data_IF_426515092392
#
_entry.id   IF_426515092392
#
_cell.length_a   1.000
_cell.length_b   1.000
_cell.length_c   1.000
_cell.angle_alpha   90.00
_cell.angle_beta   90.00
_cell.angle_gamma   90.00
#
_symmetry.space_group_name_H-M   'P 1'
#
loop_
_entity.id
_entity.type
_entity.pdbx_description
1 polymer ?
#
# COMPACT_ATOMS: atom_id res chain seq x y z
N UNK A 1 23.53 7.91 2.68
CA UNK A 1 22.90 6.78 3.02
C UNK A 1 22.75 6.30 4.35
N UNK A 2 21.79 5.72 4.63
CA UNK A 2 21.42 4.82 6.10
C UNK A 2 21.12 3.18 5.78
N UNK A 3 21.53 2.72 6.58
CA UNK A 3 22.00 1.46 6.67
C UNK A 3 20.93 0.73 7.45
N UNK A 4 19.41 0.13 7.09
CA UNK A 4 18.55 -0.56 8.05
C UNK A 4 18.97 -1.57 7.67
N UNK A 5 18.75 -2.44 9.57
CA UNK A 5 18.84 -3.68 9.32
C UNK A 5 17.38 -4.71 8.91
N UNK A 6 17.49 -5.29 7.83
CA UNK A 6 16.16 -6.07 7.49
C UNK A 6 16.67 -7.57 7.85
N UNK A 7 15.36 -8.41 8.25
CA UNK A 7 15.82 -9.77 7.96
C UNK A 7 13.85 -10.71 7.73
N UNK A 8 14.91 -11.56 6.38
CA UNK A 8 13.24 -12.26 6.15
C UNK A 8 13.23 -13.19 7.12
N UNK A 9 12.37 -13.63 6.03
CA UNK A 9 11.33 -14.95 6.83
C UNK A 9 11.74 -16.13 7.33
N UNK A 10 13.29 -16.01 6.80
CA UNK A 10 14.17 -17.30 7.16
C UNK A 10 15.30 -16.96 7.99
N UNK A 11 15.05 -15.58 8.61
CA UNK A 11 15.69 -15.18 9.73
C UNK A 11 17.79 -14.83 9.45
N UNK A 12 17.63 -14.96 7.73
CA UNK A 12 18.41 -13.93 7.13
C UNK A 12 18.50 -12.88 7.71
N UNK A 13 19.90 -12.08 7.76
CA UNK A 13 19.73 -10.89 8.27
C UNK A 13 20.65 -10.07 6.71
N UNK A 14 19.97 -8.86 6.56
CA UNK A 14 20.56 -8.12 5.21
C UNK A 14 20.80 -6.82 5.75
N UNK A 15 21.32 -5.81 5.23
CA UNK A 15 21.50 -4.65 5.45
C UNK A 15 21.32 -3.67 3.79
N UNK A 16 20.23 -3.23 4.18
CA UNK A 16 19.13 -2.37 3.14
C UNK A 16 19.88 -0.70 2.99
N UNK A 17 20.14 0.03 2.15
CA UNK A 17 20.88 1.08 2.03
C UNK A 17 19.96 1.90 1.43
N UNK A 18 19.18 2.37 2.53
CA UNK A 18 18.25 3.46 2.30
C UNK A 18 18.36 4.94 1.21
N UNK A 19 17.94 5.10 0.36
CA UNK A 19 18.75 6.07 -0.60
C UNK A 19 18.17 7.90 0.61
N UNK A 20 19.30 8.24 0.64
CA UNK A 20 18.90 9.53 1.51
C UNK A 20 18.01 10.93 0.53
N UNK A 21 16.64 10.90 1.24
CA UNK A 21 16.20 11.94 0.27
C UNK A 21 16.28 13.12 0.74
N UNK A 22 16.23 14.16 0.14
CA UNK A 22 16.49 15.19 0.36
C UNK A 22 15.19 16.10 1.26
N UNK A 23 15.57 17.38 1.70
CA UNK A 23 14.29 17.69 2.85
C UNK A 23 13.08 17.86 1.72
N UNK A 24 11.85 17.95 2.76
CA UNK A 24 10.66 17.25 2.28
C UNK A 24 10.32 18.63 1.68
N UNK A 25 10.96 19.73 2.14
CA UNK A 25 10.14 21.43 1.30
C UNK A 25 11.38 21.30 0.19
N UNK A 26 11.68 20.63 -0.10
CA UNK A 26 12.89 20.83 -1.05
C UNK A 26 12.51 20.34 -2.80
N UNK A 27 12.29 21.31 -3.52
CA UNK A 27 11.84 19.96 -5.16
C UNK A 27 12.39 19.22 -5.10
N UNK A 28 13.57 19.05 -5.06
CA UNK A 28 14.16 17.74 -5.14
C UNK A 28 13.79 16.59 -4.26
N UNK A 29 13.22 16.95 -3.03
CA UNK A 29 13.24 16.01 -1.87
C UNK A 29 11.00 15.73 -2.24
N UNK A 30 10.55 16.92 -2.99
CA UNK A 30 8.97 16.13 -3.19
C UNK A 30 9.08 15.01 -4.09
N UNK A 31 9.96 15.82 -5.08
CA UNK A 31 10.43 15.30 -6.53
C UNK A 31 10.20 13.64 -5.79
N UNK A 32 11.15 13.44 -5.33
CA UNK A 32 11.84 11.85 -4.76
C UNK A 32 10.64 11.02 -4.40
N UNK A 33 9.68 11.33 -3.28
CA UNK A 33 8.37 11.12 -2.85
C UNK A 33 7.62 11.21 -3.53
N UNK A 34 7.49 11.42 -4.76
CA UNK A 34 6.66 11.25 -5.86
C UNK A 34 5.24 11.77 -4.86
N UNK A 35 5.27 13.12 -4.34
CA UNK A 35 4.85 13.82 -4.28
C UNK A 35 4.15 15.21 -5.34
N UNK A 36 2.48 15.68 -5.56
CA UNK A 36 2.42 16.07 -6.56
C UNK A 36 2.29 17.50 -6.49
N UNK A 37 2.88 18.13 -5.31
CA UNK A 37 3.76 19.25 -5.20
C UNK A 37 4.45 19.82 -6.10
N UNK A 38 5.68 18.44 -5.64
CA UNK A 38 6.94 18.04 -6.47
C UNK A 38 6.47 18.42 -8.10
N UNK A 39 5.79 17.97 -8.66
CA UNK A 39 5.22 17.19 -10.16
C UNK A 39 4.64 19.41 -10.75
N UNK A 40 4.01 19.80 -9.64
CA UNK A 40 3.66 21.21 -9.85
C UNK A 40 4.45 22.06 -9.79
N UNK A 41 5.35 22.16 -8.95
CA UNK A 41 6.66 22.85 -8.74
C UNK A 41 8.05 22.56 -10.50
N UNK A 42 7.69 21.63 -10.30
CA UNK A 42 8.97 20.85 -11.48
C UNK A 42 8.54 21.62 -12.88
N UNK A 43 7.29 21.49 -13.00
CA UNK A 43 6.53 22.34 -14.05
C UNK A 43 6.79 23.73 -14.33
N UNK A 44 6.50 24.23 -13.23
CA UNK A 44 6.65 25.72 -12.52
C UNK A 44 8.13 26.63 -12.78
N UNK A 45 9.29 25.42 -12.67
CA UNK A 45 10.61 25.70 -12.79
C UNK A 45 11.03 24.65 -13.81
N UNK A 46 11.26 24.44 -14.98
CA UNK A 46 11.57 23.17 -15.61
C UNK A 46 12.99 23.02 -15.60
N UNK A 47 14.15 23.80 -15.26
CA UNK A 47 15.67 23.78 -14.97
C UNK A 47 15.38 22.68 -13.95
N UNK A 48 14.73 23.15 -12.59
CA UNK A 48 15.11 22.62 -11.33
C UNK A 48 14.52 21.56 -11.77
N UNK A 49 13.55 21.28 -12.25
CA UNK A 49 12.29 19.80 -12.67
C UNK A 49 13.67 19.22 -13.05
N UNK A 50 14.09 19.41 -14.39
CA UNK A 50 14.28 18.43 -15.35
C UNK A 50 15.67 17.55 -14.30
N UNK A 51 16.12 18.46 -13.47
CA UNK A 51 17.58 18.25 -12.69
C UNK A 51 16.90 17.82 -11.86
N UNK A 52 15.71 17.42 -10.89
CA UNK A 52 15.54 16.77 -10.28
C UNK A 52 14.76 15.46 -10.56
N UNK A 53 14.37 15.25 -11.46
CA UNK A 53 13.81 14.29 -12.45
C UNK A 53 14.87 12.80 -12.38
N UNK A 54 15.67 13.59 -13.46
CA UNK A 54 16.94 12.74 -13.81
C UNK A 54 17.84 12.20 -12.38
N UNK A 55 17.56 12.92 -11.64
CA UNK A 55 18.89 12.72 -10.07
C UNK A 55 17.63 11.53 -9.36
N UNK A 56 16.24 11.76 -9.20
CA UNK A 56 15.74 10.51 -9.08
C UNK A 56 15.86 9.32 -9.64
N UNK A 57 15.85 9.18 -11.25
CA UNK A 57 15.96 8.09 -12.15
C UNK A 57 17.43 7.61 -12.01
N UNK A 58 18.30 8.46 -12.18
CA UNK A 58 20.06 8.08 -11.50
C UNK A 58 20.09 7.26 -9.71
N UNK A 59 19.37 7.52 -8.92
CA UNK A 59 19.16 7.49 -7.97
C UNK A 59 18.33 6.91 -7.03
N UNK A 60 17.66 5.89 -7.34
CA UNK A 60 16.26 5.47 -7.46
C UNK A 60 15.43 5.95 -5.60
N UNK A 61 14.68 6.57 -5.58
CA UNK A 61 14.44 6.91 -4.36
C UNK A 61 12.80 6.15 -3.46
N UNK A 62 13.15 5.40 -4.07
CA UNK A 62 11.82 4.29 -3.61
C UNK A 62 11.89 3.90 -2.27
N UNK A 63 11.10 3.79 -1.65
CA UNK A 63 11.12 3.24 0.13
C UNK A 63 10.99 1.76 -0.02
N UNK A 64 10.16 1.06 -1.02
CA UNK A 64 9.56 -0.06 -0.99
C UNK A 64 9.54 -0.19 -2.59
N UNK A 65 10.77 -0.91 -3.18
CA UNK A 65 10.85 -1.84 -4.71
C UNK A 65 9.66 -2.11 -5.14
N UNK A 66 9.63 -3.29 -4.14
CA UNK A 66 8.38 -4.08 -4.67
C UNK A 66 7.05 -3.53 -4.40
N UNK A 67 6.67 -2.48 -4.40
CA UNK A 67 5.19 -2.43 -3.52
C UNK A 67 4.89 -0.33 -4.39
N UNK A 68 5.83 -0.04 -4.38
CA UNK A 68 5.83 1.55 -4.84
C UNK A 68 6.18 1.20 -6.13
N UNK A 69 5.21 1.93 -7.30
CA UNK A 69 5.33 2.58 -8.49
C UNK A 69 5.14 3.97 -9.19
N UNK A 70 6.24 3.90 -9.49
CA UNK A 70 6.56 5.50 -9.52
C UNK A 70 7.07 6.45 -11.36
N UNK A 71 6.67 4.82 -11.79
CA UNK A 71 7.27 5.22 -12.98
C UNK A 71 6.14 6.35 -14.05
N UNK A 72 4.93 6.16 -14.05
CA UNK A 72 4.14 6.71 -14.55
C UNK A 72 4.35 8.51 -13.63
N UNK A 73 4.48 8.78 -13.23
CA UNK A 73 4.66 9.96 -12.26
C UNK A 73 5.99 10.46 -12.72
N UNK A 74 7.15 9.83 -13.24
CA UNK A 74 8.08 10.60 -13.62
C UNK A 74 8.28 10.55 -15.00
N UNK A 75 7.26 9.36 -15.69
CA UNK A 75 6.91 9.88 -17.24
C UNK A 75 6.28 10.68 -17.59
N UNK A 76 5.35 10.74 -17.02
CA UNK A 76 4.26 12.00 -16.80
C UNK A 76 5.20 13.45 -16.63
N UNK A 77 6.22 13.77 -15.80
CA UNK A 77 6.87 14.37 -15.50
C UNK A 77 7.62 14.97 -16.41
N UNK A 78 8.20 13.82 -17.39
CA UNK A 78 9.42 14.14 -18.14
C UNK A 78 8.21 14.68 -19.51
N UNK A 79 7.01 14.21 -20.01
CA UNK A 79 6.67 15.16 -21.06
C UNK A 79 6.75 16.12 -20.80
N UNK A 80 6.17 16.22 -19.48
CA UNK A 80 5.74 18.00 -19.31
C UNK A 80 6.65 18.60 -19.08
N UNK A 81 8.08 18.00 -18.79
CA UNK A 81 9.05 18.80 -18.99
C UNK A 81 10.21 19.04 -20.62
N UNK A 82 9.14 18.00 -20.90
CA UNK A 82 10.11 17.34 -22.54
C UNK A 82 11.99 17.51 -22.58
N UNK A 83 11.67 16.34 -21.10
CA UNK A 83 12.82 15.51 -21.04
C UNK A 83 12.93 14.07 -22.23
N UNK A 84 14.02 14.15 -22.64
CA UNK A 84 13.83 12.86 -24.06
C UNK A 84 14.04 11.26 -23.20
N UNK A 85 13.91 10.55 -23.75
CA UNK A 85 13.77 9.01 -23.61
C UNK A 85 15.50 8.54 -23.90
N UNK A 86 15.97 9.24 -24.54
CA UNK A 86 17.09 9.47 -24.40
C UNK A 86 18.10 9.55 -23.36
N UNK A 87 17.66 10.86 -22.55
CA UNK A 87 18.48 11.60 -21.64
C UNK A 87 18.04 10.50 -20.15
N UNK A 88 16.94 10.00 -20.25
CA UNK A 88 16.11 9.11 -18.79
C UNK A 88 17.01 8.01 -19.34
N UNK A 89 17.66 7.38 -20.05
CA UNK A 89 18.33 6.18 -20.62
C UNK A 89 19.01 6.27 -20.04
N UNK A 90 19.75 7.48 -20.37
CA UNK A 90 21.71 7.72 -19.85
C UNK A 90 21.97 7.80 -18.45
N UNK A 91 20.53 8.20 -17.54
CA UNK A 91 20.81 7.31 -15.97
C UNK A 91 21.14 6.82 -15.48
N UNK A 92 20.72 5.20 -16.63
CA UNK A 92 21.53 3.98 -15.51
C UNK A 92 21.25 2.72 -16.83
N UNK A 93 21.92 1.84 -16.62
CA UNK A 93 21.96 0.45 -17.77
C UNK A 93 20.78 0.14 -17.34
N UNK A 94 19.69 0.09 -18.06
CA UNK A 94 17.89 -0.26 -18.53
C UNK A 94 18.64 -2.03 -17.95
N UNK A 95 19.03 -2.94 -18.55
CA UNK A 95 19.23 -3.95 -18.21
C UNK A 95 19.94 -4.41 -16.89
N UNK A 96 20.46 -3.39 -16.09
CA UNK A 96 20.49 -3.75 -14.76
C UNK A 96 19.44 -3.65 -13.61
N UNK A 97 19.52 -4.33 -12.42
CA UNK A 97 17.94 -4.74 -11.70
C UNK A 97 18.32 -3.66 -10.91
N UNK A 98 19.26 -2.90 -10.62
CA UNK A 98 19.39 -1.63 -10.03
C UNK A 98 19.02 -0.36 -10.22
N UNK A 99 18.66 -0.72 -11.97
CA UNK A 99 18.06 0.55 -12.50
C UNK A 99 17.00 0.30 -13.49
N UNK A 100 15.89 -0.89 -12.35
CA UNK A 100 14.78 -0.89 -12.82
C UNK A 100 13.77 0.27 -13.21
N UNK A 101 13.87 1.56 -12.23
CA UNK A 101 12.91 2.67 -12.07
C UNK A 101 13.05 3.24 -13.70
N UNK A 102 14.07 3.00 -13.95
CA UNK A 102 14.72 3.53 -15.43
C UNK A 102 13.74 2.77 -16.77
N UNK A 103 14.19 1.70 -16.96
CA UNK A 103 13.38 0.88 -17.67
C UNK A 103 11.68 0.93 -17.34
N UNK A 104 11.34 0.68 -16.26
CA UNK A 104 10.03 0.93 -16.26
C UNK A 104 9.41 2.50 -16.30
N UNK A 105 9.58 3.45 -16.38
CA UNK A 105 9.66 5.06 -16.73
C UNK A 105 9.94 4.66 -18.24
N UNK A 106 10.72 4.19 -19.17
CA UNK A 106 10.81 4.14 -20.26
C UNK A 106 9.41 3.41 -21.15
N UNK A 107 9.35 2.37 -19.74
CA UNK A 107 7.92 1.70 -20.58
C UNK A 107 7.00 2.47 -20.24
N UNK A 108 6.35 3.08 -19.15
CA UNK A 108 5.23 4.35 -19.34
C UNK A 108 5.69 4.92 -20.18
N UNK A 109 6.43 5.48 -20.93
CA UNK A 109 6.57 6.40 -22.03
C UNK A 109 6.39 5.91 -23.40
N UNK A 110 6.88 4.57 -23.37
CA UNK A 110 6.47 3.48 -25.06
C UNK A 110 5.01 3.36 -24.88
N UNK A 111 4.15 2.97 -23.80
CA UNK A 111 2.72 3.00 -23.59
C UNK A 111 2.10 4.69 -23.87
N UNK A 112 2.74 5.69 -23.64
CA UNK A 112 2.00 6.95 -24.15
C UNK A 112 2.41 7.34 -25.39
N UNK A 113 2.84 6.39 -26.42
CA UNK A 113 3.46 6.66 -27.96
C UNK A 113 4.96 7.10 -27.96
N UNK A 114 5.50 7.29 -26.94
CA UNK A 114 6.69 7.96 -27.28
C UNK A 114 8.15 6.83 -27.99
N UNK A 115 8.28 6.83 -29.30
CA UNK A 115 8.68 5.90 -30.76
C UNK A 115 10.44 5.39 -29.82
N UNK A 116 10.95 6.41 -29.51
CA UNK A 116 12.46 6.56 -28.77
C UNK A 116 12.20 5.10 -27.90
N UNK A 117 11.56 6.00 -26.91
CA UNK A 117 11.51 4.82 -25.74
C UNK A 117 10.98 3.01 -25.69
N UNK A 118 10.15 3.32 -27.02
CA UNK A 118 9.99 2.03 -27.70
C UNK A 118 11.53 1.58 -28.23
N UNK A 119 12.11 1.99 -29.07
CA UNK A 119 13.13 1.79 -29.58
C UNK A 119 14.59 1.17 -28.96
N UNK A 120 14.67 2.04 -27.60
CA UNK A 120 15.48 1.82 -26.62
C UNK A 120 15.20 0.76 -25.80
N UNK A 121 14.36 0.20 -25.48
CA UNK A 121 13.38 -0.91 -24.88
C UNK A 121 13.69 -1.94 -25.47
N UNK A 122 13.49 -2.04 -26.74
CA UNK A 122 13.63 -3.17 -27.95
C UNK A 122 15.28 -3.32 -28.31
N UNK A 123 16.09 -2.87 -27.73
CA UNK A 123 17.66 -2.95 -27.27
C UNK A 123 17.78 -3.85 -25.92
N UNK A 124 17.20 -3.75 -25.37
CA UNK A 124 16.90 -4.61 -23.85
C UNK A 124 16.94 -6.41 -24.18
N UNK A 125 18.04 -6.98 -23.53
CA UNK A 125 17.76 -8.46 -23.91
C UNK A 125 16.41 -8.55 -23.08
N UNK A 126 15.99 -9.53 -24.09
CA UNK A 126 15.05 -10.12 -23.54
C UNK A 126 14.78 -11.36 -22.31
N UNK A 127 13.90 -10.72 -21.03
CA UNK A 127 13.97 -11.35 -19.56
C UNK A 127 13.47 -12.93 -19.90
N UNK A 128 14.46 -13.71 -20.30
CA UNK A 128 13.44 -15.03 -20.33
C UNK A 128 12.74 -15.32 -19.04
N UNK A 129 13.64 -14.93 -17.92
CA UNK A 129 12.91 -15.28 -16.82
C UNK A 129 11.99 -14.41 -16.27
N UNK A 130 10.98 -13.50 -17.26
CA UNK A 130 9.46 -12.88 -17.36
C UNK A 130 8.67 -13.80 -17.45
N UNK A 131 9.39 -14.77 -18.97
CA UNK A 131 8.39 -15.62 -19.94
C UNK A 131 8.21 -16.85 -18.57
N UNK A 132 9.02 -17.55 -17.92
CA UNK A 132 9.07 -18.34 -17.62
C UNK A 132 7.91 -18.08 -15.91
N UNK A 133 7.71 -16.93 -15.71
CA UNK A 133 7.73 -16.20 -14.10
C UNK A 133 5.70 -16.44 -15.20
N UNK A 134 5.86 -16.25 -16.29
CA UNK A 134 3.79 -15.87 -16.88
C UNK A 134 3.97 -17.68 -17.08
N UNK A 135 4.44 -18.33 -17.69
CA UNK A 135 4.32 -20.02 -17.35
C UNK A 135 3.67 -20.43 -16.17
N UNK A 136 3.03 -20.20 -15.67
CA UNK A 136 1.97 -20.80 -14.24
C UNK A 136 2.18 -22.43 -14.72
N UNK A 137 2.55 -23.20 -14.11
CA UNK A 137 2.19 -24.44 -13.94
C UNK A 137 0.76 -24.78 -13.59
N UNK A 138 -0.41 -25.06 -15.18
CA UNK A 138 -2.06 -25.43 -14.65
C UNK A 138 -1.30 -27.01 -13.58
N UNK A 139 -1.26 -26.43 -12.78
CA UNK A 139 -1.91 -27.97 -11.66
C UNK A 139 -3.54 -27.70 -11.55
N UNK A 140 -3.99 -28.82 -12.30
CA UNK A 140 -5.72 -29.35 -12.21
C UNK A 140 -5.92 -28.60 -10.48
N UNK A 141 -6.39 -27.77 -10.61
CA UNK A 141 -7.44 -27.64 -8.91
C UNK A 141 -8.45 -28.13 -8.51
N UNK A 142 -8.34 -28.59 -7.48
CA UNK A 142 -9.63 -29.20 -6.50
C UNK A 142 -10.96 -28.75 -6.96
N UNK A 143 -12.17 -29.29 -7.65
CA UNK A 143 -13.13 -28.12 -8.06
C UNK A 143 -13.02 -27.89 -6.79
N UNK A 144 -14.29 -26.64 -6.84
CA UNK A 144 -14.74 -25.78 -5.66
C UNK A 144 -15.74 -26.04 -4.70
N UNK A 145 -16.83 -27.37 -5.34
CA UNK A 145 -17.61 -27.81 -4.95
C UNK A 145 -17.10 -28.94 -4.16
N UNK A 146 -15.66 -29.77 -4.20
CA UNK A 146 -14.74 -30.79 -3.16
C UNK A 146 -15.18 -30.21 -1.75
N UNK A 147 -15.74 -31.53 -0.75
CA UNK A 147 -15.80 -31.21 0.43
C UNK A 147 -14.74 -30.51 1.05
N UNK A 148 -14.82 -29.61 2.19
CA UNK A 148 -14.01 -28.34 2.71
C UNK A 148 -12.70 -28.99 3.13
N UNK A 149 -13.01 -30.29 3.48
CA UNK A 149 -11.88 -30.93 4.48
C UNK A 149 -10.52 -31.50 3.08
N UNK A 150 -11.13 -31.53 2.10
CA UNK A 150 -10.27 -31.86 0.66
C UNK A 150 -9.36 -30.43 0.65
N UNK A 151 -10.46 -29.19 0.32
CA UNK A 151 -9.96 -28.01 -0.01
C UNK A 151 -8.98 -27.60 1.09
N UNK A 152 -8.89 -27.35 2.23
CA UNK A 152 -8.76 -27.63 3.52
C UNK A 152 -6.68 -27.87 2.94
N UNK A 153 -6.84 -29.07 3.16
CA UNK A 153 -5.56 -30.29 2.86
C UNK A 153 -5.26 -29.87 1.78
N UNK A 154 -5.66 -28.75 0.65
CA UNK A 154 -4.76 -28.73 -0.32
C UNK A 154 -4.80 -27.17 -0.59
N UNK A 155 -4.67 -26.14 0.20
CA UNK A 155 -5.55 -24.60 0.40
C UNK A 155 -4.11 -24.39 -0.67
N UNK A 156 -2.66 -24.19 -0.94
CA UNK A 156 -2.23 -24.03 -1.72
C UNK A 156 -2.55 -24.41 -3.37
N UNK A 157 -3.14 -25.40 -3.68
CA UNK A 157 -3.80 -25.48 -5.14
C UNK A 157 -5.39 -24.86 -5.37
N UNK A 158 -5.83 -24.09 -4.05
CA UNK A 158 -7.27 -23.12 -4.60
C UNK A 158 -6.99 -21.80 -4.25
N UNK A 159 -7.57 -21.47 -5.36
CA UNK A 159 -7.40 -19.77 -5.03
C UNK A 159 -7.93 -19.11 -3.75
N UNK A 160 -6.85 -18.22 -3.02
CA UNK A 160 -7.40 -17.86 -1.72
C UNK A 160 -8.59 -17.31 -1.44
N UNK A 161 -9.16 -16.53 -2.43
CA UNK A 161 -10.08 -15.84 -2.60
C UNK A 161 -11.26 -16.36 -2.37
N UNK A 162 -11.59 -17.85 -3.07
CA UNK A 162 -12.56 -18.79 -3.33
C UNK A 162 -12.58 -19.55 -1.85
N UNK A 163 -11.69 -20.00 -1.81
CA UNK A 163 -11.58 -20.80 -0.30
C UNK A 163 -12.44 -19.79 0.71
N UNK A 164 -11.60 -18.91 0.80
CA UNK A 164 -11.95 -17.61 1.63
C UNK A 164 -13.80 -17.83 2.08
N UNK A 165 -13.98 -17.29 0.73
CA UNK A 165 -15.51 -16.88 0.14
C UNK A 165 -16.79 -18.16 0.93
N UNK A 166 -15.68 -19.36 0.39
CA UNK A 166 -16.62 -20.69 0.78
C UNK A 166 -16.23 -20.77 2.34
N UNK A 167 -15.43 -20.47 3.15
CA UNK A 167 -14.79 -21.01 4.33
C UNK A 167 -15.90 -19.80 5.23
N UNK A 168 -16.06 -18.53 4.45
CA UNK A 168 -16.93 -17.76 5.14
C UNK A 168 -18.14 -17.54 5.20
N UNK A 169 -18.73 -18.47 3.93
CA UNK A 169 -20.32 -18.57 3.59
C UNK A 169 -21.06 -19.59 3.98
N UNK A 170 -20.54 -20.96 4.42
CA UNK A 170 -21.05 -22.16 4.33
C UNK A 170 -21.26 -22.39 5.87
N UNK A 171 -22.99 -22.78 5.71
CA UNK A 171 -23.60 -23.32 6.86
C UNK A 171 -23.75 -24.98 7.25
N UNK A 172 -23.30 -25.08 6.23
CA UNK A 172 -23.07 -26.82 6.08
C UNK A 172 -22.42 -27.19 7.28
N UNK A 173 -23.34 -27.90 8.34
CA UNK A 173 -22.76 -28.75 9.88
C UNK A 173 -21.13 -29.54 9.23
N UNK A 174 -21.27 -30.47 8.31
CA UNK A 174 -20.29 -31.33 7.78
C UNK A 174 -18.92 -30.41 7.60
N UNK A 175 -19.19 -29.19 6.69
CA UNK A 175 -18.19 -28.05 6.62
C UNK A 175 -17.78 -27.42 7.64
N UNK A 176 -19.00 -26.90 8.68
CA UNK A 176 -18.17 -26.71 10.09
C UNK A 176 -17.68 -27.64 10.98
N UNK A 177 -17.96 -28.68 10.67
CA UNK A 177 -17.20 -29.30 11.68
C UNK A 177 -15.70 -29.97 11.05
N UNK A 178 -15.66 -29.77 9.83
CA UNK A 178 -14.27 -29.81 9.16
C UNK A 178 -13.46 -28.72 9.37
N UNK A 179 -13.69 -27.55 9.61
CA UNK A 179 -13.46 -26.06 10.28
C UNK A 179 -13.04 -26.67 11.52
N UNK A 180 -13.98 -26.98 12.43
CA UNK A 180 -13.15 -27.27 13.63
C UNK A 180 -12.12 -28.35 13.75
N UNK A 181 -11.99 -29.22 13.10
CA UNK A 181 -10.79 -30.37 12.95
C UNK A 181 -10.14 -30.21 12.37
N UNK A 182 -9.97 -28.78 11.75
CA UNK A 182 -8.40 -28.24 10.81
C UNK A 182 -7.99 -27.57 11.63
N UNK A 183 -8.61 -27.00 12.95
CA UNK A 183 -8.34 -26.37 13.93
C UNK A 183 -7.28 -27.24 15.31
N UNK A 184 -7.49 -28.54 15.09
CA UNK A 184 -6.96 -29.09 16.28
C UNK A 184 -5.73 -29.11 15.94
N UNK A 185 -4.67 -29.00 15.30
CA UNK A 185 -3.33 -29.19 15.23
C UNK A 185 -3.05 -28.26 14.34
N UNK A 186 -2.11 -27.27 15.39
CA UNK A 186 -1.57 -26.17 14.53
C UNK A 186 -0.45 -25.79 12.94
N UNK A 187 0.13 -27.11 13.01
CA UNK A 187 0.76 -27.99 11.85
C UNK A 187 0.05 -28.27 10.79
N UNK A 188 -1.19 -28.84 10.85
CA UNK A 188 -1.73 -29.15 9.93
C UNK A 188 -2.37 -28.15 9.23
N UNK A 189 -1.84 -28.21 7.31
CA UNK A 189 -2.61 -27.90 6.24
C UNK A 189 -3.70 -27.43 6.21
N UNK A 190 -4.46 -26.58 6.29
CA UNK A 190 -5.48 -25.48 6.37
C UNK A 190 -5.91 -25.42 7.39
N UNK A 191 -5.45 -25.43 8.88
CA UNK A 191 -5.57 -24.94 10.13
C UNK A 191 -5.19 -23.41 9.88
N UNK A 192 -4.84 -22.47 9.27
CA UNK A 192 -4.72 -20.76 9.34
C UNK A 192 -6.34 -20.19 8.54
N UNK A 193 -6.26 -20.69 7.59
CA UNK A 193 -7.61 -20.83 6.95
C UNK A 193 -8.70 -20.85 7.82
N UNK A 194 -8.77 -22.39 8.33
CA UNK A 194 -9.81 -22.39 8.97
C UNK A 194 -10.15 -21.53 10.18
N UNK A 195 -8.53 -21.27 10.78
CA UNK A 195 -8.90 -19.98 12.17
C UNK A 195 -9.14 -19.02 11.79
N UNK A 196 -9.24 -18.24 10.36
CA UNK A 196 -9.12 -16.95 10.41
C UNK A 196 -10.93 -16.76 10.01
N UNK A 197 -10.91 -18.07 9.31
CA UNK A 197 -12.70 -18.12 8.77
C UNK A 197 -13.36 -18.35 9.95
N UNK A 198 -13.17 -19.01 10.70
CA UNK A 198 -14.10 -18.96 12.77
C UNK A 198 -13.53 -17.62 13.20
N UNK A 199 -12.57 -17.23 12.80
CA UNK A 199 -12.46 -15.55 13.66
C UNK A 199 -13.72 -14.51 12.67
N UNK A 200 -13.88 -14.70 11.51
CA UNK A 200 -15.15 -14.01 11.06
C UNK A 200 -16.28 -13.99 11.41
N UNK A 201 -16.31 -15.24 12.30
CA UNK A 201 -17.74 -16.19 12.72
C UNK A 201 -17.85 -15.52 14.28
N UNK A 202 -16.47 -14.94 14.81
CA UNK A 202 -16.80 -14.45 16.23
C UNK A 202 -16.12 -15.52 17.21
N UNK A 203 -15.63 -16.32 16.70
CA UNK A 203 -14.81 -17.67 17.44
C UNK A 203 -14.03 -17.13 18.00
N UNK A 204 -14.06 -16.81 19.62
CA UNK A 204 -13.06 -15.95 20.59
C UNK A 204 -11.80 -17.14 20.93
N UNK A 205 -12.15 -18.02 20.68
CA UNK A 205 -11.44 -19.31 21.20
C UNK A 205 -9.86 -19.93 21.14
N UNK A 206 -9.12 -19.10 20.24
CA UNK A 206 -8.22 -19.27 19.60
C UNK A 206 -7.19 -18.05 20.53
N UNK A 207 -7.62 -16.94 20.82
CA UNK A 207 -7.12 -15.48 21.12
C UNK A 207 -6.32 -16.28 22.42
N UNK A 208 -6.21 -17.04 23.71
CA UNK A 208 -4.95 -17.24 24.14
C UNK A 208 -4.22 -17.65 23.30
N UNK A 209 -4.22 -18.91 22.74
CA UNK A 209 -2.85 -19.17 22.00
C UNK A 209 -2.58 -18.59 20.87
N UNK A 210 -3.30 -17.35 19.95
CA UNK A 210 -2.40 -16.82 18.92
C UNK A 210 -1.59 -15.73 19.88
N UNK A 211 -2.01 -15.12 21.02
CA UNK A 211 -1.35 -14.34 21.96
C UNK A 211 0.07 -14.63 22.46
N UNK A 212 -0.31 -16.21 22.75
CA UNK A 212 1.31 -17.01 22.86
C UNK A 212 1.80 -17.25 22.19
N UNK A 213 1.80 -17.84 20.94
CA UNK A 213 2.17 -17.60 19.51
C UNK A 213 3.03 -16.43 18.92
N UNK A 214 2.42 -15.12 19.36
CA UNK A 214 2.67 -13.90 18.95
C UNK A 214 3.79 -13.01 20.19
N UNK A 215 3.47 -13.37 21.25
CA UNK A 215 4.64 -13.13 22.51
C UNK A 215 5.81 -13.74 22.12
N UNK A 216 5.35 -14.71 21.66
CA UNK A 216 7.46 -15.89 21.10
C UNK A 216 7.98 -14.89 19.84
N UNK A 217 7.56 -14.05 19.10
CA UNK A 217 8.08 -13.02 17.82
C UNK A 217 8.06 -14.12 17.12
N UNK A 218 7.07 -15.14 16.13
CA UNK A 218 7.36 -15.78 14.99
C UNK A 218 7.26 -15.12 14.04
N UNK A 219 8.87 -15.52 13.01
CA UNK A 219 8.87 -15.22 11.67
C UNK A 219 8.20 -16.29 11.03
N UNK A 220 8.27 -15.47 9.45
CA UNK A 220 7.82 -16.30 8.70
C UNK A 220 6.63 -16.09 8.36
N UNK A 221 5.48 -16.85 7.57
CA UNK A 221 4.03 -17.34 7.32
C UNK A 221 3.78 -17.71 8.42
N UNK A 222 3.68 -18.15 9.41
CA UNK A 222 2.95 -18.52 10.42
C UNK A 222 2.46 -17.09 11.79
N UNK A 223 3.44 -16.39 11.22
CA UNK A 223 3.30 -14.44 11.64
C UNK A 223 2.49 -14.12 10.59
N UNK A 224 2.51 -14.13 9.56
CA UNK A 224 1.24 -13.29 8.77
C UNK A 224 -0.41 -13.80 9.34
N UNK A 225 -0.03 -15.52 9.43
CA UNK A 225 -1.49 -16.36 9.62
C UNK A 225 -1.85 -15.45 11.18
N UNK A 226 -1.31 -15.36 11.76
CA UNK A 226 -1.42 -15.26 13.45
C UNK A 226 -1.71 -13.88 13.43
N UNK A 227 -1.13 -12.75 13.25
CA UNK A 227 -1.35 -11.36 13.33
C UNK A 227 -3.19 -10.80 12.30
N UNK A 228 -3.55 -12.17 11.55
CA UNK A 228 -4.48 -11.57 10.62
C UNK A 228 -5.71 -12.17 11.59
N UNK A 229 -5.41 -13.11 12.99
CA UNK A 229 -6.46 -13.45 13.81
C UNK A 229 -7.39 -12.42 13.96
N UNK A 230 -7.24 -11.97 15.16
CA UNK A 230 -7.64 -10.61 16.05
C UNK A 230 -8.27 -9.62 15.13
N UNK A 231 -8.01 -9.06 13.78
CA UNK A 231 -8.33 -7.75 13.34
C UNK A 231 -9.79 -8.30 12.16
N UNK A 232 -9.97 -9.72 11.96
CA UNK A 232 -11.01 -10.45 11.80
C UNK A 232 -12.01 -10.94 12.70
N UNK A 233 -12.24 -10.87 13.96
CA UNK A 233 -13.19 -10.94 15.03
C UNK A 233 -13.85 -9.22 15.16
N UNK A 234 -14.73 -9.53 16.20
CA UNK A 234 -15.68 -8.63 15.22
C UNK A 234 -15.63 -7.21 16.44
N UNK A 235 -15.43 -6.35 16.20
CA UNK A 235 -15.15 -4.95 17.15
C UNK A 235 -15.29 -5.34 18.69
N UNK A 236 -16.35 -5.64 19.02
CA UNK A 236 -16.63 -5.64 20.65
C UNK A 236 -15.95 -6.91 21.32
N UNK A 237 -15.30 -7.59 20.36
CA UNK A 237 -14.31 -8.64 20.84
C UNK A 237 -12.82 -8.53 20.66
N UNK A 238 -12.65 -7.65 19.79
CA UNK A 238 -11.42 -7.73 19.21
C UNK A 238 -10.40 -6.33 19.93
N UNK A 239 -11.36 -5.44 19.97
CA UNK A 239 -10.89 -4.15 20.39
C UNK A 239 -10.35 -3.93 21.64
N UNK A 240 -11.10 -4.92 23.07
CA UNK A 240 -10.62 -4.96 23.64
C UNK A 240 -9.34 -5.70 24.64
N UNK A 241 -8.89 -6.61 23.30
CA UNK A 241 -7.95 -7.58 23.89
C UNK A 241 -6.72 -6.70 22.79
N UNK A 242 -7.18 -5.74 21.85
CA UNK A 242 -5.93 -4.73 20.88
C UNK A 242 -5.85 -3.75 22.39
N UNK A 243 -6.23 -3.82 22.79
CA UNK A 243 -6.03 -2.35 24.00
C UNK A 243 -5.04 -2.68 24.49
N UNK A 244 -5.24 -4.23 25.17
CA UNK A 244 -4.18 -4.77 26.36
C UNK A 244 -3.15 -5.19 25.56
N UNK A 245 -3.07 -5.34 24.12
CA UNK A 245 -1.55 -5.62 23.21
C UNK A 245 -0.88 -4.74 22.83
N UNK A 246 -1.64 -3.58 22.82
CA UNK A 246 -1.00 -1.84 22.12
C UNK A 246 0.03 -1.87 22.78
N UNK A 247 1.25 -1.43 22.50
CA UNK A 247 2.28 -1.07 22.97
C UNK A 247 3.15 -2.17 23.45
N UNK A 248 2.76 -3.68 23.59
CA UNK A 248 3.41 -4.82 23.94
C UNK A 248 5.01 -4.49 22.98
N UNK A 249 6.39 -5.38 23.55
CA UNK A 249 7.45 -5.38 22.99
C UNK A 249 7.76 -6.62 22.23
N UNK A 250 6.20 -6.90 21.61
CA UNK A 250 6.24 -8.74 20.58
C UNK A 250 5.68 -8.06 19.58
N UNK A 251 5.34 -8.89 18.71
CA UNK A 251 3.88 -9.14 17.56
C UNK A 251 2.85 -8.89 18.08
N UNK A 252 2.19 -9.17 19.23
CA UNK A 252 0.90 -8.53 19.79
C UNK A 252 0.37 -7.09 19.38
N UNK A 253 1.66 -6.69 19.35
CA UNK A 253 1.27 -5.13 19.37
C UNK A 253 1.20 -4.67 17.95
N UNK A 254 1.62 -5.64 17.08
CA UNK A 254 1.27 -5.45 15.02
C UNK A 254 0.15 -5.69 15.09
N UNK A 255 -0.68 -7.08 15.95
CA UNK A 255 -1.77 -7.38 15.64
C UNK A 255 -2.66 -6.70 16.44
N UNK A 256 -3.19 -5.50 16.99
CA UNK A 256 -3.48 -4.74 18.14
C UNK A 256 -2.87 -3.41 16.75
N UNK A 257 -2.27 -3.14 16.65
CA UNK A 257 -1.88 -2.01 15.59
C UNK A 257 -3.36 -2.07 14.34
N UNK A 258 -3.21 -3.54 13.86
CA UNK A 258 -4.37 -3.74 12.60
C UNK A 258 -6.16 -3.59 13.43
N UNK A 259 -6.11 -4.17 14.28
CA UNK A 259 -7.67 -3.75 14.99
C UNK A 259 -7.60 -2.43 15.61
N UNK A 260 -7.01 -1.33 15.74
CA UNK A 260 -6.81 -0.15 15.66
C UNK A 260 -7.19 0.57 14.66
N UNK A 261 -6.21 0.16 13.57
CA UNK A 261 -6.72 0.98 12.15
C UNK A 261 -8.02 0.68 11.55
N UNK A 262 -8.62 -0.72 11.97
CA UNK A 262 -9.78 -0.78 11.92
C UNK A 262 -11.26 -0.31 12.80
N UNK A 263 -10.97 -0.39 13.73
CA UNK A 263 -12.24 0.15 14.81
C UNK A 263 -12.11 0.89 16.06
N UNK A 264 -10.76 1.81 15.82
CA UNK A 264 -10.25 2.70 16.75
C UNK A 264 -11.27 3.64 17.26
N UNK A 265 -11.17 4.24 18.20
CA UNK A 265 -12.52 5.16 18.95
C UNK A 265 -11.76 6.50 19.81
N UNK A 266 -12.48 7.28 20.47
CA UNK A 266 -12.33 8.78 20.90
C UNK A 266 -11.35 8.51 22.09
N UNK A 267 -11.11 7.39 22.64
CA UNK A 267 -10.35 6.77 23.98
C UNK A 267 -9.17 6.10 23.14
N UNK A 268 -9.43 5.64 22.48
CA UNK A 268 -7.51 5.35 21.92
C UNK A 268 -6.88 6.41 21.61
N UNK A 269 -7.17 7.62 20.86
CA UNK A 269 -6.58 8.41 20.34
C UNK A 269 -5.52 9.26 21.30
N UNK A 270 -5.67 9.28 21.69
CA UNK A 270 -4.48 9.62 22.50
C UNK A 270 -3.09 8.71 22.84
N UNK A 271 -3.52 7.58 23.17
CA UNK A 271 -2.22 6.20 23.10
C UNK A 271 -2.12 6.32 21.84
N UNK A 272 -2.75 6.16 20.41
CA UNK A 272 -1.85 6.64 19.30
C UNK A 272 -1.61 7.39 18.65
N UNK A 273 -1.94 8.67 18.99
CA UNK A 273 -0.84 9.89 18.91
C UNK A 273 0.49 9.58 19.65
N UNK A 274 0.34 9.42 20.97
CA UNK A 274 1.81 8.95 21.34
C UNK A 274 2.52 8.17 20.74
N UNK A 275 2.04 7.15 20.02
CA UNK A 275 3.05 5.88 19.61
C UNK A 275 3.19 6.99 18.24
N UNK A 276 2.22 7.38 17.41
CA UNK A 276 2.68 7.97 16.27
C UNK A 276 3.89 8.90 16.36
N UNK A 277 3.82 9.85 17.44
CA UNK A 277 5.00 10.93 17.45
C UNK A 277 6.20 10.15 17.90
N UNK A 278 6.47 8.49 18.27
CA UNK A 278 7.55 8.14 18.08
C UNK A 278 7.84 6.95 17.28
N UNK A 279 7.19 5.93 16.59
CA UNK A 279 7.32 5.58 15.89
C UNK A 279 8.24 5.91 14.50
N UNK A 280 9.29 4.38 14.45
CA UNK A 280 10.18 4.55 13.40
C UNK A 280 9.80 3.80 12.16
N UNK A 281 9.00 2.64 12.66
CA UNK A 281 8.52 2.45 11.40
C UNK A 281 7.48 2.36 10.39
N UNK A 282 7.48 2.37 9.35
CA UNK A 282 6.60 3.27 8.32
C UNK A 282 5.44 2.01 8.27
N UNK A 283 5.49 1.25 8.33
CA UNK A 283 4.25 0.06 8.52
C UNK A 283 3.27 0.55 9.77
N UNK A 284 3.74 0.62 10.76
CA UNK A 284 3.08 0.99 11.93
C UNK A 284 2.79 2.30 11.28
N UNK A 285 3.12 3.46 11.23
CA UNK A 285 2.97 4.75 10.78
C UNK A 285 1.17 4.26 10.15
N UNK A 286 1.56 3.61 9.26
CA UNK A 286 0.34 3.77 8.23
C UNK A 286 -1.53 2.85 9.13
N UNK A 287 -0.66 2.33 9.75
CA UNK A 287 -2.18 1.95 11.03
C UNK A 287 -2.67 2.87 11.81
N UNK A 288 -1.51 2.94 12.16
CA UNK A 288 -1.43 4.59 13.09
C UNK A 288 -2.38 5.73 12.77
N UNK A 289 -2.23 6.15 11.56
CA UNK A 289 -3.07 7.32 10.10
C UNK A 289 -4.12 7.21 10.05
N UNK A 290 -4.37 5.35 9.74
CA UNK A 290 -5.40 4.86 9.63
C UNK A 290 -6.86 5.24 10.71
N UNK A 291 -6.01 4.88 12.13
CA UNK A 291 -6.63 4.55 13.43
C UNK A 291 -7.26 5.84 13.33
N UNK A 292 -5.90 7.21 13.33
CA UNK A 292 -6.54 8.68 13.22
C UNK A 292 -7.91 9.21 12.59
N UNK A 293 -7.52 8.57 11.13
CA UNK A 293 -8.78 9.09 10.31
C UNK A 293 -9.63 8.56 10.35
N UNK A 294 -10.06 7.39 11.55
CA UNK A 294 -11.59 6.54 11.92
C UNK A 294 -12.07 7.41 12.58
N UNK A 295 -11.56 8.41 13.73
CA UNK A 295 -11.96 8.98 14.60
C UNK A 295 -11.83 10.71 14.23
N UNK A 296 -12.64 11.16 13.62
CA UNK A 296 -12.89 12.52 13.35
C UNK A 296 -13.36 13.77 14.17
N UNK A 297 -14.52 12.99 14.92
CA UNK A 297 -14.66 14.01 16.02
C UNK A 297 -14.01 14.54 16.99
N UNK A 298 -12.39 14.12 17.24
CA UNK A 298 -11.32 14.02 17.82
C UNK A 298 -10.26 15.33 17.39
N UNK A 299 -10.54 15.20 16.07
CA UNK A 299 -9.59 15.74 14.88
C UNK A 299 -9.57 17.65 15.69
N UNK A 300 -8.82 18.53 14.36
CA UNK A 300 -7.65 18.36 13.77
C UNK A 300 -6.70 17.72 14.60
N UNK A 301 -5.95 16.89 13.56
CA UNK A 301 -4.75 16.01 14.01
C UNK A 301 -3.62 16.67 13.06
N UNK A 302 -3.07 18.03 13.48
CA UNK A 302 -1.68 18.59 12.90
C UNK A 302 -0.69 17.28 12.08
N UNK A 303 -0.36 16.54 13.26
CA UNK A 303 0.63 15.77 13.16
C UNK A 303 0.48 14.94 11.53
N UNK A 304 -0.72 14.70 11.07
CA UNK A 304 -0.70 13.77 10.23
C UNK A 304 -0.72 15.16 8.85
N UNK A 305 -0.24 16.54 9.08
CA UNK A 305 0.07 17.04 8.01
C UNK A 305 2.03 16.90 7.83
N UNK A 306 2.50 16.78 8.42
CA UNK A 306 3.68 16.46 8.95
C UNK A 306 4.14 15.26 8.16
N UNK A 307 3.35 13.74 8.51
CA UNK A 307 3.39 12.60 8.30
C UNK A 307 2.67 12.61 6.26
N UNK A 308 2.05 13.71 6.47
CA UNK A 308 2.23 13.98 4.95
C UNK A 308 2.91 14.55 3.75
N UNK A 309 3.76 15.10 4.56
CA UNK A 309 4.68 15.96 3.85
C UNK A 309 5.71 15.30 3.55
N UNK A 310 6.48 14.64 4.71
CA UNK A 310 7.25 13.60 4.72
C UNK A 310 7.47 12.66 4.68
N UNK A 311 6.34 11.87 4.58
CA UNK A 311 6.41 10.65 4.09
C UNK A 311 6.89 10.01 2.96
N UNK A 312 8.26 9.21 2.69
CA UNK A 312 8.91 8.77 1.85
C UNK A 312 7.85 7.37 1.11
N UNK A 313 7.88 7.15 1.43
CA UNK A 313 6.36 5.85 1.57
C UNK A 313 5.17 6.16 0.79
N UNK A 314 4.92 5.96 -0.42
CA UNK A 314 3.61 6.16 -1.06
C UNK A 314 2.52 6.17 -0.53
N UNK A 315 2.37 4.27 0.31
CA UNK A 315 1.14 4.12 0.88
C UNK A 315 0.92 4.80 2.10
N UNK A 316 2.35 5.49 2.91
CA UNK A 316 2.18 6.10 4.31
C UNK A 316 1.09 7.82 3.74
N UNK A 317 1.42 7.84 2.47
CA UNK A 317 1.11 9.13 1.84
C UNK A 317 -0.45 9.25 1.80
N UNK A 318 -0.93 8.08 1.11
CA UNK A 318 -2.56 7.95 0.92
C UNK A 318 -2.91 7.48 2.17
N UNK A 319 -2.48 6.48 3.12
CA UNK A 319 -3.30 6.46 4.41
C UNK A 319 -3.38 7.82 5.09
N UNK A 320 -2.25 9.08 4.96
CA UNK A 320 -2.31 10.30 5.51
C UNK A 320 -3.09 11.21 4.43
N UNK A 321 -3.29 11.13 3.40
CA UNK A 321 -4.14 12.10 2.68
C UNK A 321 -5.55 12.01 2.91
N UNK A 322 -6.37 10.49 3.03
CA UNK A 322 -7.56 9.69 3.64
C UNK A 322 -7.93 10.40 4.97
N UNK A 323 -6.90 10.22 6.30
CA UNK A 323 -7.46 10.38 7.34
C UNK A 323 -7.50 12.12 7.23
N UNK A 324 -6.37 13.23 6.36
CA UNK A 324 -6.37 14.16 6.26
C UNK A 324 -8.07 14.68 5.83
N UNK A 325 -8.36 13.77 4.69
CA UNK A 325 -9.57 14.37 4.09
C UNK A 325 -10.98 14.63 5.31
N UNK A 326 -10.89 13.32 6.16
CA UNK A 326 -11.90 13.34 7.17
C UNK A 326 -11.69 14.13 8.49
N UNK A 327 -10.27 14.57 8.58
CA UNK A 327 -10.35 15.00 10.18
C UNK A 327 -9.85 16.49 9.61
N UNK A 328 -9.00 16.90 8.58
CA UNK A 328 -8.79 18.65 8.71
C UNK A 328 -9.66 19.07 7.60
N UNK A 329 -10.32 20.31 8.18
CA UNK A 329 -11.03 20.83 7.40
C UNK A 329 -10.80 21.77 6.49
N UNK A 330 -9.41 22.08 6.58
CA UNK A 330 -8.33 22.85 5.60
C UNK A 330 -8.31 21.61 4.69
N UNK A 331 -8.06 20.99 4.41
CA UNK A 331 -7.49 19.94 3.39
C UNK A 331 -7.81 19.99 2.15
N UNK A 332 -9.31 20.34 1.92
CA UNK A 332 -9.46 20.58 0.25
C UNK A 332 -8.41 21.92 0.11
N UNK A 333 -8.54 22.72 0.77
CA UNK A 333 -7.86 24.27 0.47
C UNK A 333 -6.00 24.26 0.43
N UNK A 334 -5.61 23.23 0.85
CA UNK A 334 -4.44 22.84 1.50
C UNK A 334 -3.67 22.00 0.68
N UNK A 335 -4.19 20.95 0.51
CA UNK A 335 -3.15 19.30 0.01
C UNK A 335 -3.62 18.41 -1.03
N UNK A 336 -5.29 18.91 -0.86
CA UNK A 336 -6.48 18.25 -2.00
C UNK A 336 -5.93 18.62 -3.55
N UNK A 337 -5.49 19.66 -3.63
CA UNK A 337 -5.04 19.91 -5.54
C UNK A 337 -4.02 19.31 -6.00
N UNK A 338 -2.88 19.10 -4.98
CA UNK A 338 -1.41 18.47 -5.06
C UNK A 338 -1.46 17.58 -5.19
N UNK A 339 -2.95 16.14 -4.10
CA UNK A 339 -2.98 14.91 -4.38
C UNK A 339 -3.55 14.29 -5.71
N UNK A 340 -3.92 15.38 -6.89
CA UNK A 340 -4.03 15.02 -8.07
C UNK A 340 -3.32 14.69 -8.86
N UNK A 341 -1.98 15.17 -8.76
CA UNK A 341 -0.89 14.82 -9.37
C UNK A 341 -0.25 13.88 -8.60
N UNK A 342 -0.35 13.56 -7.02
CA UNK A 342 0.65 11.84 -6.88
C UNK A 342 1.09 10.87 -7.14
N UNK A 343 2.00 10.27 -6.81
CA UNK A 343 1.87 8.90 -8.01
C UNK A 343 1.54 7.92 -7.34
N UNK A 344 0.99 7.84 -6.16
CA UNK A 344 -0.03 7.01 -5.56
C UNK A 344 -1.83 6.91 -6.17
N UNK A 345 -2.00 5.77 -6.67
CA UNK A 345 -3.10 5.91 -7.01
C UNK A 345 -3.88 6.24 -6.09
N UNK A 346 -4.04 5.95 -4.68
CA UNK A 346 -5.26 6.16 -3.64
C UNK A 346 -5.34 7.97 -3.63
N UNK A 347 -4.19 8.34 -3.48
CA UNK A 347 -3.71 9.83 -3.11
C UNK A 347 -4.48 10.64 -4.12
N UNK A 348 -4.24 9.67 -5.90
CA UNK A 348 -4.73 10.95 -6.62
C UNK A 348 -6.66 10.58 -6.11
N UNK A 349 -6.99 9.65 -6.20
CA UNK A 349 -8.58 9.40 -5.71
C UNK A 349 -8.71 10.41 -4.74
N UNK A 350 -8.17 10.62 -3.37
CA UNK A 350 -8.31 12.06 -2.52
C UNK A 350 -8.73 12.71 -3.36
N UNK A 351 -7.60 13.31 -4.25
CA UNK A 351 -7.59 14.86 -4.77
C UNK A 351 -8.44 14.92 -5.71
N UNK A 352 -9.13 14.00 -6.56
CA UNK A 352 -10.19 13.88 -6.88
C UNK A 352 -11.87 14.30 -6.68
N UNK A 353 -11.94 13.38 -5.15
CA UNK A 353 -12.96 13.70 -4.59
C UNK A 353 -13.21 14.93 -3.82
N UNK A 354 -12.01 15.51 -3.55
CA UNK A 354 -12.24 16.39 -2.50
C UNK A 354 -11.35 18.31 -2.92
N UNK A 355 -10.67 17.97 -4.28
CA UNK A 355 -9.85 19.31 -4.26
C UNK A 355 -10.81 20.23 -4.97
N UNK A 356 -10.41 21.47 -4.70
CA UNK A 356 -11.61 22.68 -5.18
C UNK A 356 -11.53 22.83 -6.49
N UNK A 357 -13.10 23.27 -7.06
CA UNK A 357 -13.14 23.37 -8.72
C UNK A 357 -13.27 24.50 -8.92
N UNK A 358 -11.46 24.46 -9.47
CA UNK A 358 -10.61 25.55 -10.27
C UNK A 358 -10.31 24.68 -11.84
N UNK A 359 -10.18 26.11 -12.50
CA UNK A 359 -9.83 25.63 -14.13
C UNK A 359 -8.89 24.52 -14.40
N UNK A 360 -7.52 24.84 -12.97
CA UNK A 360 -6.16 23.78 -13.11
C UNK A 360 -7.02 22.59 -12.79
N UNK A 361 -7.53 22.56 -11.95
CA UNK A 361 -8.49 21.03 -11.33
C UNK A 361 -9.58 20.34 -12.16
N UNK A 362 -10.28 21.17 -13.03
CA UNK A 362 -10.44 20.78 -13.91
C UNK A 362 -10.27 19.97 -15.26
N UNK A 363 -9.53 20.40 -15.57
CA UNK A 363 -8.20 19.54 -16.81
C UNK A 363 -7.76 18.26 -16.36
N UNK A 364 -7.33 19.02 -14.72
CA UNK A 364 -6.65 17.48 -14.48
C UNK A 364 -7.58 16.34 -14.13
N UNK A 365 -9.01 16.71 -13.63
CA UNK A 365 -9.37 15.67 -13.42
C UNK A 365 -10.33 15.18 -14.67
N UNK A 366 -10.16 15.70 -15.83
CA UNK A 366 -10.36 15.28 -17.60
C UNK A 366 -9.46 14.05 -17.99
N UNK A 367 -8.27 14.93 -17.57
CA UNK A 367 -7.40 13.51 -18.12
C UNK A 367 -7.59 12.28 -16.82
N UNK A 368 -7.62 12.66 -15.75
CA UNK A 368 -7.78 11.43 -14.61
C UNK A 368 -9.13 10.94 -14.87
N UNK A 369 -10.00 11.34 -15.89
CA UNK A 369 -11.12 10.18 -16.30
C UNK A 369 -10.45 9.16 -16.79
N UNK A 370 -9.38 8.89 -18.17
CA UNK A 370 -8.38 8.51 -18.45
C UNK A 370 -7.78 7.22 -17.65
N UNK A 371 -7.49 7.58 -16.31
CA UNK A 371 -6.65 7.17 -15.52
C UNK A 371 -6.44 5.41 -15.59
N UNK A 372 -5.47 5.15 -15.66
CA UNK A 372 -5.09 3.32 -15.15
C UNK A 372 -5.90 2.59 -13.92
N UNK A 373 -5.89 3.30 -13.18
CA UNK A 373 -6.70 2.86 -11.88
C UNK A 373 -8.31 3.33 -11.64
N UNK A 374 -9.09 1.95 -11.23
CA UNK A 374 -10.58 2.27 -11.73
C UNK A 374 -10.79 3.13 -10.85
N UNK A 375 -10.37 3.56 -9.29
CA UNK A 375 -11.01 4.42 -8.63
C UNK A 375 -10.62 5.57 -8.76
N UNK A 376 -9.98 5.89 -9.04
CA UNK A 376 -9.30 7.73 -10.00
C UNK A 376 -10.26 7.96 -10.77
N UNK A 377 -10.55 7.15 -11.70
CA UNK A 377 -11.38 7.03 -12.73
C UNK A 377 -12.63 7.36 -12.43
N UNK A 378 -13.04 6.61 -11.61
CA UNK A 378 -14.42 6.99 -11.33
C UNK A 378 -14.57 7.89 -10.28
N UNK A 379 -13.64 8.31 -9.72
CA UNK A 379 -13.78 9.74 -8.75
C UNK A 379 -13.81 10.60 -9.73
N UNK A 380 -13.05 10.80 -10.69
CA UNK A 380 -12.87 12.09 -11.49
C UNK A 380 -14.01 12.33 -12.14
N UNK A 381 -14.66 11.14 -12.89
CA UNK A 381 -15.92 11.32 -13.54
C UNK A 381 -17.00 11.33 -12.86
N UNK A 382 -17.35 11.52 -11.70
CA UNK A 382 -17.96 11.98 -10.81
C UNK A 382 -18.09 13.00 -10.23
N UNK A 383 -16.85 13.55 -10.26
CA UNK A 383 -16.72 14.66 -10.15
C UNK A 383 -17.13 16.07 -11.33
N UNK A 384 -16.67 15.59 -12.26
CA UNK A 384 -17.09 16.06 -13.58
C UNK A 384 -18.10 16.18 -14.06
N UNK A 385 -18.94 15.24 -13.51
CA UNK A 385 -20.75 15.02 -14.20
C UNK A 385 -21.35 16.04 -12.97
N UNK A 386 -20.62 16.45 -12.02
CA UNK A 386 -21.95 16.94 -11.36
C UNK A 386 -22.41 16.37 -9.97
N UNK A 387 -23.01 16.41 -8.65
CA UNK A 387 -24.50 16.25 -8.37
C UNK A 387 -25.20 15.63 -9.23
N UNK A 388 -26.02 14.65 -9.28
CA UNK A 388 -26.91 14.41 -9.84
C UNK A 388 -28.11 15.63 -9.81
N UNK A 389 -28.74 16.50 -10.92
CA UNK A 389 -29.98 17.68 -10.36
C UNK A 389 -31.00 16.95 -9.74
N UNK A 390 -30.84 17.64 -8.49
CA UNK A 390 -31.85 17.40 -7.55
C UNK A 390 -33.09 17.97 -8.18
#
# INVERSE_FOLDING_TARGET
>A
MIWVRQSDDTGGVWFECLPTTAPPDTLLGMVQRGRGAGWLAAVADPVEGRAALLACLTDDPRWDHQVESRAEFYASLAVALEVSAADIAACGDINDEDHWLVAETLTALSVRGDSNARELLAQRIPDTWFEDLMAEPTLPFPPLNAPLSALLGNEHLVSHHDLMHRLRTTTDPDDLAALHEATRDPNRRGFRSAMLALAERGDTSFVTQVGDILAGNPVGQPRAGFLGYLPRLPARDSLPIARLWFGLPDSRDDAALQVLALHATAQDVSAIRARLAVSESTYDQCDLVEALGRVPECGPYPELRTVFTDACYSYLRRESAQALATTDPDFANTFATECLWDCEAGTREVGAKYAPATEQVQRRLAELAADEDEAVRDAARRRLVGPPAR
#
